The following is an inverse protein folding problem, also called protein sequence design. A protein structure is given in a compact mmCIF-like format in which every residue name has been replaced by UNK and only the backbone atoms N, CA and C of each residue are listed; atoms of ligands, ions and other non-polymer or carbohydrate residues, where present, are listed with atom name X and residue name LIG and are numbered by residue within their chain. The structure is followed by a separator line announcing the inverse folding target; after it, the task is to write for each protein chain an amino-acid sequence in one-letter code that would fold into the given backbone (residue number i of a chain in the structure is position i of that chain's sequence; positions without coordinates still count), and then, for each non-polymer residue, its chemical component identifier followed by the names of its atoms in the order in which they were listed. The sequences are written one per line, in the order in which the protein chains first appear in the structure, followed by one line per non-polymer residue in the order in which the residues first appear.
data_IF_826296808834
#
_entry.id   IF_826296808834
#
_cell.length_a   1.000
_cell.length_b   1.000
_cell.length_c   1.000
_cell.angle_alpha   90.00
_cell.angle_beta   90.00
_cell.angle_gamma   90.00
#
_symmetry.space_group_name_H-M   'P 1'
#
loop_
_entity.id
_entity.type
_entity.pdbx_description
1 polymer ?
#
# COMPACT_ATOMS: atom_id res chain seq x y z
N UNK A 1 57.16 34.13 6.79
CA UNK A 1 57.72 32.76 6.42
C UNK A 1 57.03 31.83 7.64
N UNK A 2 55.90 31.10 6.98
CA UNK A 2 55.59 30.66 5.75
C UNK A 2 53.74 30.22 5.27
N UNK A 3 53.40 31.01 4.61
CA UNK A 3 52.49 30.44 3.46
C UNK A 3 51.89 29.06 3.83
N UNK A 4 50.24 29.27 4.07
CA UNK A 4 49.25 29.13 3.07
C UNK A 4 49.22 27.20 2.63
N UNK A 5 48.02 27.25 2.76
CA UNK A 5 47.73 25.53 2.40
C UNK A 5 47.33 24.84 3.98
N UNK A 6 45.93 24.60 4.54
CA UNK A 6 45.52 23.31 4.24
C UNK A 6 43.82 23.85 4.44
N UNK A 7 43.28 23.60 3.69
CA UNK A 7 41.87 23.15 3.26
C UNK A 7 40.74 24.30 3.83
N UNK A 8 40.45 25.02 2.84
CA UNK A 8 38.99 25.78 2.59
C UNK A 8 38.14 23.98 2.32
N UNK A 9 37.19 23.78 3.70
CA UNK A 9 36.23 23.22 3.42
C UNK A 9 35.21 23.82 3.18
N UNK A 10 35.00 23.78 1.10
CA UNK A 10 33.97 23.97 0.99
C UNK A 10 33.04 23.30 1.44
N UNK A 11 32.12 23.72 2.24
CA UNK A 11 30.52 23.74 2.83
C UNK A 11 29.80 23.84 1.50
N UNK A 12 29.63 22.79 0.27
CA UNK A 12 28.81 23.08 -0.80
C UNK A 12 27.74 22.84 -0.17
N UNK A 13 26.42 23.70 0.15
CA UNK A 13 25.12 23.07 0.46
C UNK A 13 24.63 23.42 -0.87
N UNK A 14 24.44 22.03 -1.25
CA UNK A 14 23.18 21.39 -2.91
C UNK A 14 22.14 21.94 -2.06
N UNK A 15 21.94 22.96 -2.76
CA UNK A 15 20.63 23.40 -2.93
C UNK A 15 19.38 22.03 -3.36
N UNK A 16 18.94 21.32 -2.39
CA UNK A 16 17.89 20.23 -2.80
C UNK A 16 16.81 20.67 -3.52
N UNK A 17 16.56 20.31 -4.99
CA UNK A 17 15.16 20.88 -5.17
C UNK A 17 14.38 20.24 -4.79
N UNK A 18 13.64 20.55 -3.91
CA UNK A 18 12.42 20.14 -3.36
C UNK A 18 11.05 19.56 -4.68
N UNK A 19 11.46 18.74 -5.19
CA UNK A 19 10.15 18.15 -6.38
C UNK A 19 9.09 17.99 -5.55
N UNK A 20 8.12 18.98 -5.26
CA UNK A 20 6.64 18.72 -4.79
C UNK A 20 6.48 17.65 -5.58
N UNK A 21 6.13 16.20 -5.12
CA UNK A 21 5.54 15.36 -5.58
C UNK A 21 3.88 15.40 -5.59
N UNK A 22 3.39 15.81 -6.64
CA UNK A 22 2.04 15.81 -7.25
C UNK A 22 1.19 14.45 -6.52
N UNK A 23 1.04 14.45 -5.94
CA UNK A 23 -0.35 13.64 -5.24
C UNK A 23 -1.51 13.53 -6.11
N UNK A 24 -1.32 12.45 -7.29
CA UNK A 24 -2.77 12.47 -8.26
C UNK A 24 -3.82 12.64 -7.23
N UNK A 25 -4.83 13.26 -7.21
CA UNK A 25 -6.32 12.88 -6.19
C UNK A 25 -6.11 12.15 -6.78
N UNK A 26 -6.53 10.77 -5.55
CA UNK A 26 -7.02 9.68 -5.42
C UNK A 26 -8.32 9.91 -5.46
N UNK A 27 -8.76 9.57 -6.65
CA UNK A 27 -10.94 9.47 -6.74
C UNK A 27 -10.92 8.42 -5.96
N UNK A 28 -12.30 9.15 -4.91
CA UNK A 28 -12.77 8.58 -3.47
C UNK A 28 -12.98 7.08 -3.74
N UNK A 29 -11.67 6.19 -3.71
CA UNK A 29 -11.38 4.91 -3.35
C UNK A 29 -12.19 4.13 -2.25
N UNK A 30 -13.49 3.80 -2.78
CA UNK A 30 -14.17 3.43 -1.12
C UNK A 30 -14.11 1.47 -1.22
N UNK A 31 -13.62 1.00 -2.19
CA UNK A 31 -13.57 -0.91 -2.34
C UNK A 31 -12.67 -0.91 -1.75
N UNK A 32 -12.91 -1.98 -0.89
CA UNK A 32 -11.82 -2.63 -0.21
C UNK A 32 -11.94 -4.22 -0.62
N UNK A 33 -11.22 -5.15 -0.70
CA UNK A 33 -11.44 -6.22 -0.66
C UNK A 33 -10.18 -6.79 0.17
N UNK A 34 -10.78 -7.86 1.34
CA UNK A 34 -9.82 -8.55 2.60
C UNK A 34 -9.99 -10.46 1.70
N UNK A 35 -8.70 -10.22 1.94
CA UNK A 35 -8.13 -11.49 1.87
C UNK A 35 -7.62 -12.09 2.94
N UNK A 36 -7.76 -13.62 3.21
CA UNK A 36 -7.13 -14.38 4.59
C UNK A 36 -5.98 -14.95 4.27
N UNK A 37 -5.18 -15.01 5.36
CA UNK A 37 -4.29 -15.81 5.15
C UNK A 37 -4.35 -17.82 5.29
N UNK A 38 -3.15 -18.33 4.77
CA UNK A 38 -3.03 -19.93 5.47
C UNK A 38 -4.21 -20.38 6.10
N UNK A 39 -4.57 -21.20 6.00
CA UNK A 39 -5.34 -22.39 7.13
C UNK A 39 -6.18 -21.68 7.77
N UNK A 40 -6.72 -20.69 7.42
CA UNK A 40 -7.99 -19.73 7.83
C UNK A 40 -8.79 -19.49 6.69
N UNK A 41 -10.18 -18.57 7.18
CA UNK A 41 -10.99 -18.47 6.75
C UNK A 41 -11.05 -16.98 6.40
N UNK A 42 -12.43 -16.57 5.54
CA UNK A 42 -12.65 -14.85 5.86
C UNK A 42 -13.09 -14.85 7.29
N UNK A 43 -13.44 -15.17 8.15
CA UNK A 43 -14.85 -15.27 9.38
C UNK A 43 -13.31 -14.10 10.29
N UNK A 44 -12.05 -14.53 9.91
CA UNK A 44 -11.03 -13.75 10.90
C UNK A 44 -11.28 -12.29 10.15
N UNK A 45 -11.93 -11.60 9.50
CA UNK A 45 -12.12 -10.55 9.00
C UNK A 45 -13.35 -9.71 9.52
N UNK A 46 -14.29 -10.23 9.98
CA UNK A 46 -15.82 -10.20 10.86
C UNK A 46 -15.51 -8.74 11.41
N UNK A 47 -14.56 -8.73 12.08
CA UNK A 47 -14.33 -6.89 13.12
C UNK A 47 -14.28 -6.09 12.39
N UNK A 48 -13.17 -6.57 11.27
CA UNK A 48 -12.56 -5.18 10.22
C UNK A 48 -13.91 -5.15 9.30
N UNK A 49 -14.50 -5.94 8.83
CA UNK A 49 -15.61 -6.20 7.82
C UNK A 49 -16.41 -5.21 8.29
N UNK A 50 -16.95 -4.93 9.67
CA UNK A 50 -17.62 -4.76 10.77
C UNK A 50 -17.61 -2.77 10.21
N UNK A 51 -16.31 -2.64 10.86
CA UNK A 51 -15.35 -1.61 10.87
C UNK A 51 -15.68 -0.62 9.73
N UNK A 52 -15.09 -1.42 9.05
CA UNK A 52 -15.10 -0.79 7.28
C UNK A 52 -16.61 -0.58 6.75
N UNK A 53 -17.31 -1.35 6.87
CA UNK A 53 -18.79 -1.43 6.42
C UNK A 53 -19.46 -0.21 6.93
N UNK A 54 -19.46 0.10 8.66
CA UNK A 54 -19.44 1.26 9.05
C UNK A 54 -19.28 2.88 8.62
N UNK A 55 -18.58 2.29 7.53
CA UNK A 55 -17.56 3.87 7.15
C UNK A 55 -18.06 4.31 6.13
N UNK A 56 -19.01 3.55 5.49
CA UNK A 56 -20.04 3.59 4.29
C UNK A 56 -18.58 2.92 3.19
N UNK A 57 -17.70 2.44 3.24
CA UNK A 57 -16.89 1.37 2.36
C UNK A 57 -17.83 0.28 1.98
N UNK A 58 -17.30 0.00 0.59
CA UNK A 58 -17.75 -1.28 -0.22
C UNK A 58 -16.60 -2.44 0.29
N UNK A 59 -16.47 -3.08 1.04
CA UNK A 59 -16.08 -4.66 1.15
C UNK A 59 -16.33 -5.58 1.02
N UNK A 60 -15.63 -6.36 0.12
CA UNK A 60 -15.84 -8.09 -0.11
C UNK A 60 -14.37 -8.62 0.57
N UNK A 61 -15.07 -9.98 1.12
CA UNK A 61 -14.33 -11.07 1.59
C UNK A 61 -14.16 -11.77 0.92
N UNK A 62 -12.66 -12.24 0.56
CA UNK A 62 -12.34 -13.51 -0.54
C UNK A 62 -12.43 -14.48 0.72
N UNK A 63 -13.33 -15.59 0.09
CA UNK A 63 -12.87 -16.95 -0.01
C UNK A 63 -11.39 -17.71 -0.88
N UNK A 64 -10.70 -17.65 -0.65
CA UNK A 64 -9.48 -18.82 -1.41
C UNK A 64 -9.99 -20.14 -0.78
N UNK A 65 -10.19 -20.91 -1.63
CA UNK A 65 -9.97 -22.46 -2.16
C UNK A 65 -9.09 -23.08 -1.20
N UNK A 66 -7.72 -22.48 -1.46
CA UNK A 66 -6.92 -23.06 -0.53
C UNK A 66 -6.27 -24.35 -0.97
N UNK A 67 -6.39 -24.98 -2.42
CA UNK A 67 -6.02 -25.95 -3.37
C UNK A 67 -5.02 -25.82 -3.67
N UNK A 68 -4.71 -24.92 -4.63
CA UNK A 68 -3.34 -23.72 -5.43
C UNK A 68 -3.34 -22.68 -5.52
N UNK A 69 -2.25 -22.58 -5.44
CA UNK A 69 -1.62 -20.80 -5.67
C UNK A 69 -2.63 -19.90 -6.91
N UNK A 70 -2.79 -21.13 -8.14
CA UNK A 70 -3.30 -20.40 -9.14
C UNK A 70 -4.68 -20.10 -9.42
N UNK A 71 -5.48 -21.27 -8.20
CA UNK A 71 -7.27 -20.95 -7.92
C UNK A 71 -6.93 -20.18 -6.94
N UNK A 72 -6.02 -19.66 -6.03
CA UNK A 72 -6.64 -18.83 -4.95
C UNK A 72 -6.15 -17.01 -5.68
N UNK A 73 -4.84 -17.47 -6.32
CA UNK A 73 -4.84 -15.75 -7.65
C UNK A 73 -6.06 -15.68 -8.29
N UNK A 74 -7.19 -16.56 -8.89
CA UNK A 74 -8.07 -16.76 -9.87
C UNK A 74 -9.04 -16.34 -8.90
N UNK A 75 -9.61 -16.46 -7.30
CA UNK A 75 -10.91 -16.19 -6.65
C UNK A 75 -10.52 -14.69 -6.52
N UNK A 76 -9.44 -14.14 -6.12
CA UNK A 76 -8.94 -12.76 -6.36
C UNK A 76 -9.30 -12.04 -7.55
N UNK A 77 -9.12 -12.18 -8.18
CA UNK A 77 -9.11 -11.55 -9.96
C UNK A 77 -10.85 -11.44 -10.07
N UNK A 78 -11.53 -12.53 -9.75
CA UNK A 78 -13.11 -12.59 -10.40
C UNK A 78 -13.70 -11.32 -9.22
N UNK A 79 -13.10 -11.01 -8.10
CA UNK A 79 -13.84 -9.77 -7.45
C UNK A 79 -12.98 -8.21 -7.93
N UNK A 80 -11.87 -8.60 -8.43
CA UNK A 80 -10.76 -7.07 -8.79
C UNK A 80 -10.86 -6.63 -9.89
N UNK A 81 -11.60 -7.58 -11.20
CA UNK A 81 -11.52 -7.43 -12.73
C UNK A 81 -13.20 -7.29 -12.73
N UNK A 82 -13.96 -6.48 -12.18
CA UNK A 82 -15.55 -6.21 -12.15
C UNK A 82 -15.28 -4.46 -12.06
#
# INVERSE_FOLDING_TARGET
MTYLRMLLLCSAMTLGTVTAQSHAALADVRTIVLVHGANVDGSTWRGVYDCLTAKDFKVTVVQMPLTSTEDDIAAVQRIVDV
#
